data_IF_393199887803
#
_entry.id   IF_393199887803
#
_cell.length_a   1.000
_cell.length_b   1.000
_cell.length_c   1.000
_cell.angle_alpha   90.00
_cell.angle_beta   90.00
_cell.angle_gamma   90.00
#
_symmetry.space_group_name_H-M   'P 1'
#
loop_
_entity.id
_entity.type
_entity.pdbx_description
1 polymer ?
#
# COMPACT_ATOMS: atom_id res chain seq x y z
N UNK A 1 5.49 -41.08 48.05
CA UNK A 1 5.94 -40.29 47.30
C UNK A 1 5.40 -40.14 45.71
N UNK A 2 4.76 -38.87 45.38
CA UNK A 2 4.53 -39.21 43.81
C UNK A 2 5.23 -37.38 43.29
N UNK A 3 6.31 -37.27 42.71
CA UNK A 3 7.16 -36.37 41.98
C UNK A 3 6.11 -36.11 41.16
N UNK A 4 5.76 -35.02 41.04
CA UNK A 4 4.75 -34.41 39.86
C UNK A 4 5.85 -33.77 39.12
N UNK A 5 6.66 -33.99 37.56
CA UNK A 5 6.86 -33.12 36.90
C UNK A 5 6.50 -32.16 36.43
N UNK A 6 6.20 -30.60 36.39
CA UNK A 6 5.85 -29.80 35.81
C UNK A 6 6.70 -29.64 34.27
N UNK A 7 5.72 -30.27 33.11
CA UNK A 7 6.66 -29.70 31.66
C UNK A 7 6.19 -28.53 32.07
N UNK A 8 7.11 -27.56 31.87
CA UNK A 8 6.98 -25.84 31.21
C UNK A 8 7.69 -26.12 30.14
N UNK A 9 5.94 -26.08 28.81
CA UNK A 9 6.50 -25.89 27.67
C UNK A 9 6.76 -24.66 27.49
N UNK A 10 8.16 -24.17 27.32
CA UNK A 10 8.56 -22.49 26.47
C UNK A 10 8.04 -22.67 25.23
N UNK A 11 6.89 -22.08 24.99
CA UNK A 11 6.66 -21.44 23.82
C UNK A 11 7.45 -20.27 23.21
N UNK A 12 8.71 -20.51 22.51
CA UNK A 12 9.55 -19.97 21.96
C UNK A 12 8.71 -19.29 21.09
N UNK A 13 8.24 -17.91 21.02
CA UNK A 13 7.91 -16.61 20.41
C UNK A 13 8.88 -16.90 19.35
N UNK A 14 8.88 -17.19 18.35
CA UNK A 14 9.67 -16.84 16.78
C UNK A 14 9.36 -15.07 16.96
N UNK A 15 10.16 -14.50 17.17
CA UNK A 15 10.35 -12.97 16.93
C UNK A 15 10.17 -12.60 15.58
N UNK A 16 8.82 -12.49 15.61
CA UNK A 16 8.47 -11.78 13.62
C UNK A 16 9.50 -10.82 13.63
N UNK A 17 10.18 -11.72 12.08
CA UNK A 17 11.30 -10.47 11.52
C UNK A 17 11.08 -9.20 10.97
N UNK A 18 11.71 -8.24 11.22
CA UNK A 18 11.06 -7.03 10.02
C UNK A 18 11.50 -7.73 8.34
N UNK A 19 9.86 -6.41 8.33
CA UNK A 19 10.05 -6.65 6.25
C UNK A 19 11.30 -6.33 5.37
N UNK A 20 11.83 -6.43 4.55
CA UNK A 20 13.11 -6.54 4.07
C UNK A 20 12.56 -4.82 3.37
N UNK A 21 11.69 -4.12 3.77
CA UNK A 21 11.66 -3.02 3.09
C UNK A 21 10.66 -2.36 3.91
N UNK A 22 10.54 -0.97 3.51
CA UNK A 22 9.23 0.16 4.11
C UNK A 22 8.03 -0.22 3.41
N UNK A 23 7.22 -0.96 4.05
CA UNK A 23 5.76 -2.00 4.08
C UNK A 23 4.71 -0.50 4.21
N UNK A 24 4.01 -0.51 3.31
CA UNK A 24 2.69 -0.07 3.67
C UNK A 24 1.28 -1.15 4.20
N UNK A 25 0.85 -1.24 5.39
CA UNK A 25 0.37 -2.03 5.86
C UNK A 25 -0.96 -1.40 6.50
N UNK A 26 -2.00 -2.28 6.78
CA UNK A 26 -3.53 -2.03 8.16
C UNK A 26 -3.53 -3.28 8.41
N UNK A 27 -2.85 -3.56 8.91
CA UNK A 27 -2.82 -5.28 10.28
C UNK A 27 -3.80 -4.51 11.14
N UNK A 28 -4.43 -5.15 11.90
CA UNK A 28 -5.49 -4.47 13.41
C UNK A 28 -4.45 -4.54 14.38
N UNK A 29 -4.11 -6.10 14.49
CA UNK A 29 -2.84 -6.42 15.68
C UNK A 29 -1.17 -5.03 15.23
N UNK A 30 -1.20 -4.65 14.59
CA UNK A 30 0.18 -3.94 14.08
C UNK A 30 -0.43 -2.46 14.31
N UNK A 31 -1.81 -2.01 13.09
CA UNK A 31 -1.73 -0.49 13.23
C UNK A 31 -2.74 -0.12 14.03
N UNK A 32 -3.28 -0.98 14.91
CA UNK A 32 -4.13 -0.63 15.43
C UNK A 32 -4.24 -0.72 16.72
N UNK A 33 -3.45 -1.73 17.83
CA UNK A 33 -3.29 -1.95 18.80
C UNK A 33 -1.72 -1.39 19.49
N UNK A 34 -1.26 -1.35 18.50
CA UNK A 34 0.11 -1.10 18.99
C UNK A 34 0.50 0.87 18.55
N UNK A 35 -0.27 1.58 17.87
CA UNK A 35 -0.47 2.88 17.41
C UNK A 35 -1.25 3.73 17.98
N UNK A 36 -0.78 4.85 19.10
CA UNK A 36 -1.58 5.63 19.86
C UNK A 36 -2.94 6.30 18.77
N UNK A 37 -3.78 6.52 19.85
CA UNK A 37 -4.97 7.00 18.97
C UNK A 37 -4.29 8.14 18.22
N UNK A 38 -5.08 8.20 17.11
CA UNK A 38 -4.82 9.08 16.25
C UNK A 38 -6.13 10.07 15.84
N UNK A 39 -6.40 11.28 16.80
CA UNK A 39 -7.80 11.59 16.82
C UNK A 39 -8.55 10.93 17.56
N UNK A 40 -8.25 10.29 18.36
CA UNK A 40 -9.38 9.88 19.15
C UNK A 40 -9.57 8.26 18.84
N UNK A 41 -9.39 7.73 17.59
CA UNK A 41 -9.46 6.65 17.07
C UNK A 41 -8.14 5.94 16.83
N UNK A 42 -8.03 4.63 16.65
CA UNK A 42 -7.16 3.65 15.99
C UNK A 42 -6.50 3.63 14.90
N UNK A 43 -5.26 4.03 14.59
CA UNK A 43 -4.94 4.44 13.31
C UNK A 43 -5.03 3.21 12.57
N UNK A 44 -5.17 3.25 11.30
CA UNK A 44 -6.27 2.05 10.31
C UNK A 44 -5.08 1.76 9.43
N UNK A 45 -3.65 2.58 9.11
CA UNK A 45 -2.56 2.17 8.21
C UNK A 45 -1.36 2.51 9.23
N UNK A 46 -0.18 1.69 8.83
CA UNK A 46 0.83 2.24 9.43
C UNK A 46 2.01 1.68 8.26
N UNK A 47 3.32 2.30 8.09
CA UNK A 47 4.44 2.25 7.39
C UNK A 47 5.40 1.55 8.11
N UNK A 48 6.14 0.19 7.80
CA UNK A 48 7.32 0.08 8.41
C UNK A 48 8.72 0.88 8.13
N UNK A 49 9.80 0.65 9.30
CA UNK A 49 10.51 1.33 8.79
C UNK A 49 11.88 0.54 9.29
N UNK A 50 12.62 -0.79 8.48
CA UNK A 50 13.60 -1.37 9.29
C UNK A 50 14.70 -0.75 9.55
N UNK A 51 15.17 -0.95 10.48
CA UNK A 51 16.44 -0.08 11.02
C UNK A 51 17.86 -1.18 10.36
N UNK A 52 17.78 -1.96 9.40
CA UNK A 52 18.82 -2.44 8.77
C UNK A 52 18.89 -1.51 7.75
N UNK A 53 17.76 -0.57 6.99
CA UNK A 53 17.67 0.51 5.92
C UNK A 53 18.32 1.63 6.27
N UNK A 54 19.02 2.24 5.92
CA UNK A 54 19.82 3.20 6.34
C UNK A 54 19.78 4.47 5.72
N UNK A 55 18.97 4.29 4.73
CA UNK A 55 18.41 6.10 4.14
C UNK A 55 17.30 6.74 4.34
N UNK A 56 15.88 6.14 5.22
CA UNK A 56 15.12 6.46 5.83
C UNK A 56 14.93 6.36 7.36
N UNK A 57 15.37 7.18 8.21
CA UNK A 57 14.35 6.68 10.09
C UNK A 57 13.18 7.35 10.12
N UNK A 58 12.63 6.81 10.94
CA UNK A 58 11.10 6.73 11.48
C UNK A 58 11.45 7.83 11.98
N UNK A 59 10.46 9.61 11.46
CA UNK A 59 10.75 11.08 12.52
C UNK A 59 9.50 11.04 12.39
N UNK A 60 8.18 11.41 13.87
CA UNK A 60 7.35 11.78 13.92
C UNK A 60 6.76 13.16 12.70
N UNK A 61 5.84 13.08 12.28
CA UNK A 61 5.62 14.21 11.17
C UNK A 61 4.03 14.58 11.28
N UNK A 62 3.56 15.39 10.33
CA UNK A 62 2.12 15.65 9.99
C UNK A 62 1.28 14.53 10.27
N UNK A 63 2.18 13.56 8.92
CA UNK A 63 1.28 11.88 8.80
C UNK A 63 0.98 11.25 9.74
N UNK A 64 1.62 11.51 10.77
CA UNK A 64 1.42 10.03 11.69
C UNK A 64 2.54 10.23 12.69
N UNK A 65 2.55 9.53 13.83
CA UNK A 65 3.81 9.12 14.94
C UNK A 65 4.69 7.96 14.85
N UNK A 66 6.08 7.56 15.40
CA UNK A 66 6.61 6.64 15.54
C UNK A 66 6.29 5.95 16.71
N UNK A 67 6.80 4.89 16.96
CA UNK A 67 6.21 3.70 17.94
C UNK A 67 7.51 2.41 17.50
N UNK A 68 8.20 1.88 18.41
CA UNK A 68 8.53 0.71 18.35
C UNK A 68 7.34 -0.42 17.81
N UNK A 69 7.85 -1.30 16.86
CA UNK A 69 7.63 -2.64 16.13
C UNK A 69 7.85 -3.48 17.44
N UNK A 70 6.45 -4.57 17.10
CA UNK A 70 6.70 -6.10 17.86
C UNK A 70 7.92 -6.86 17.02
N UNK A 71 7.86 -6.66 16.02
CA UNK A 71 9.25 -7.24 15.19
C UNK A 71 10.83 -6.58 15.77
N UNK A 72 11.60 -7.41 15.94
CA UNK A 72 12.89 -6.56 16.49
C UNK A 72 13.91 -6.24 15.25
N UNK A 73 14.08 -4.50 15.93
CA UNK A 73 14.65 -3.93 14.73
C UNK A 73 13.86 -3.39 13.94
N UNK A 74 12.78 -3.01 14.23
CA UNK A 74 11.97 -1.98 13.49
C UNK A 74 11.15 -1.28 14.27
N UNK A 75 10.93 -0.01 13.22
CA UNK A 75 10.06 1.31 13.51
C UNK A 75 8.87 0.87 13.34
N UNK A 76 7.47 1.39 13.55
CA UNK A 76 5.90 2.16 13.05
C UNK A 76 5.85 3.36 12.58
N UNK A 77 5.77 3.53 11.45
CA UNK A 77 5.16 5.12 11.44
C UNK A 77 3.47 4.94 11.26
N UNK A 78 2.78 5.17 12.74
CA UNK A 78 1.31 5.36 12.71
C UNK A 78 0.75 6.31 11.63
N UNK A 79 0.26 5.89 10.64
CA UNK A 79 -0.50 6.84 9.66
C UNK A 79 -1.74 7.55 10.55
N UNK A 80 -1.50 8.92 10.67
CA UNK A 80 -3.05 9.51 11.17
C UNK A 80 -4.45 9.69 10.18
N UNK A 81 -5.26 9.12 10.77
CA UNK A 81 -6.77 8.75 9.87
C UNK A 81 -7.43 10.32 10.18
N UNK A 82 -6.77 11.76 9.95
CA UNK A 82 -7.23 12.37 10.39
C UNK A 82 -7.07 13.68 8.93
N UNK A 83 -6.23 12.69 8.77
CA UNK A 83 -5.78 13.55 7.15
C UNK A 83 -6.74 12.84 6.21
N UNK A 84 -7.50 11.89 6.32
CA UNK A 84 -8.64 11.32 5.35
C UNK A 84 -9.89 12.43 4.87
N UNK A 85 -9.77 12.80 4.13
CA UNK A 85 -10.73 14.27 3.60
C UNK A 85 -11.94 13.17 2.98
N UNK A 86 -12.69 13.22 3.41
CA UNK A 86 -14.01 12.31 2.94
C UNK A 86 -13.51 10.92 2.57
N UNK A 87 -12.77 9.81 3.58
CA UNK A 87 -12.74 8.77 3.15
C UNK A 87 -11.36 8.62 1.63
N UNK A 88 -10.96 10.23 1.17
CA UNK A 88 -9.58 9.84 0.71
C UNK A 88 -8.43 10.35 1.54
N UNK A 89 -7.80 9.86 1.38
CA UNK A 89 -6.11 9.87 1.63
C UNK A 89 -5.01 9.71 0.92
N UNK A 90 -4.63 10.56 0.74
CA UNK A 90 -2.93 10.96 -0.22
C UNK A 90 -1.52 11.06 0.35
N UNK A 91 -1.09 9.40 0.24
CA UNK A 91 0.73 9.66 0.49
C UNK A 91 1.46 9.81 -0.32
N UNK A 92 2.48 11.08 0.00
CA UNK A 92 3.45 11.20 -1.16
C UNK A 92 4.85 9.67 -1.21
N UNK A 93 5.01 9.27 -1.93
CA UNK A 93 6.03 8.57 -1.61
C UNK A 93 7.42 9.21 -1.87
N UNK A 94 8.43 9.30 -1.25
CA UNK A 94 9.28 9.60 -0.66
C UNK A 94 10.42 9.21 -1.45
N UNK A 95 10.92 9.42 -2.61
CA UNK A 95 12.30 9.30 -3.66
C UNK A 95 13.41 9.57 -3.17
N UNK A 96 14.60 9.42 -3.51
CA UNK A 96 15.63 9.37 -3.01
C UNK A 96 16.10 10.73 -2.84
N UNK A 97 15.63 11.66 -3.31
CA UNK A 97 16.08 13.25 -3.51
C UNK A 97 14.68 13.64 -3.27
N UNK A 98 14.48 14.91 -2.29
CA UNK A 98 13.03 15.65 -2.31
C UNK A 98 12.83 15.17 -1.22
N UNK A 99 12.24 16.64 -0.38
CA UNK A 99 11.60 16.87 0.86
C UNK A 99 10.66 17.97 0.52
N UNK A 100 9.21 18.58 1.55
CA UNK A 100 9.03 17.71 3.07
C UNK A 100 7.32 17.59 3.11
N UNK A 101 6.92 16.93 4.22
CA UNK A 101 5.99 17.16 5.01
C UNK A 101 4.68 16.09 4.72
N UNK A 102 4.39 15.71 3.74
CA UNK A 102 3.26 14.47 3.38
C UNK A 102 3.88 13.47 3.00
N UNK A 103 5.18 13.41 2.72
CA UNK A 103 5.29 11.67 1.98
C UNK A 103 5.93 10.75 2.59
N UNK A 104 5.90 9.26 2.76
CA UNK A 104 6.68 8.23 2.93
C UNK A 104 7.44 7.61 1.66
N UNK A 105 8.65 6.56 2.78
CA UNK A 105 9.44 5.69 1.66
C UNK A 105 8.92 4.71 1.29
N UNK A 106 7.59 4.39 1.11
CA UNK A 106 6.83 3.40 0.88
C UNK A 106 7.60 2.24 -0.58
N UNK A 107 7.83 1.56 -0.32
CA UNK A 107 8.74 0.48 -1.41
C UNK A 107 7.14 -0.71 -1.61
N UNK A 108 6.70 -0.51 -0.79
CA UNK A 108 6.11 -2.01 -0.67
C UNK A 108 4.86 -1.92 -0.07
N UNK A 109 3.37 -2.22 -0.83
CA UNK A 109 2.20 -2.32 -0.53
C UNK A 109 2.08 -4.02 0.16
N UNK A 110 1.37 -4.10 1.47
CA UNK A 110 0.88 -5.53 1.45
C UNK A 110 -0.35 -5.64 2.48
N UNK A 111 -1.32 -5.88 2.46
CA UNK A 111 -2.41 -6.86 3.32
C UNK A 111 -3.16 -5.45 3.68
N UNK A 112 -3.15 -3.96 2.76
CA UNK A 112 -3.72 -2.71 3.34
C UNK A 112 -5.50 -2.54 3.31
N UNK A 113 -5.81 -2.12 4.16
CA UNK A 113 -7.47 -2.75 4.51
C UNK A 113 -7.96 -1.17 4.93
N UNK A 114 -7.64 -0.50 5.55
CA UNK A 114 -7.80 0.80 6.39
C UNK A 114 -9.61 1.26 6.22
N UNK A 115 -10.24 0.85 6.72
CA UNK A 115 -12.19 0.47 6.77
C UNK A 115 -12.89 1.77 6.15
N UNK A 116 -12.08 3.12 6.80
CA UNK A 116 -12.65 4.35 6.89
C UNK A 116 -12.00 4.91 5.14
N UNK A 117 -11.10 4.29 4.88
CA UNK A 117 -10.57 5.03 3.68
C UNK A 117 -11.38 3.93 2.04
N UNK A 118 -11.86 5.00 1.90
CA UNK A 118 -12.32 4.30 0.17
C UNK A 118 -11.68 5.15 -1.12
N UNK A 119 -10.52 6.06 -1.00
CA UNK A 119 -10.08 6.41 -1.51
C UNK A 119 -8.16 5.96 -1.43
N UNK A 120 -7.42 6.07 -2.12
CA UNK A 120 -6.01 5.89 -1.76
C UNK A 120 -4.96 6.16 -3.04
N UNK A 121 -4.54 7.56 -2.47
CA UNK A 121 -3.39 8.03 -3.67
C UNK A 121 -2.29 7.91 -3.24
N UNK A 122 -1.47 6.92 -3.98
CA UNK A 122 0.46 6.55 -4.48
C UNK A 122 0.81 7.32 -5.11
N UNK A 123 1.44 8.70 -4.44
CA UNK A 123 2.01 9.79 -5.57
C UNK A 123 3.44 9.94 -5.45
N UNK A 124 4.39 9.61 -6.36
CA UNK A 124 5.84 10.23 -6.46
C UNK A 124 5.85 11.50 -6.92
N UNK A 125 6.07 12.73 -5.86
CA UNK A 125 6.67 14.17 -6.89
C UNK A 125 7.57 14.31 -7.12
N UNK A 126 8.87 13.22 -7.04
CA UNK A 126 10.05 13.85 -7.38
C UNK A 126 9.65 13.33 -9.11
N UNK A 127 11.18 13.93 -9.58
CA UNK A 127 11.28 13.86 -10.82
C UNK A 127 11.84 12.48 -11.56
N UNK A 128 12.73 11.80 -10.71
CA UNK A 128 12.74 10.17 -10.50
C UNK A 128 12.04 9.42 -10.18
N UNK A 129 11.51 8.18 -10.82
CA UNK A 129 11.00 7.40 -10.71
C UNK A 129 11.29 6.66 -9.49
N UNK A 130 10.52 6.52 -8.03
CA UNK A 130 10.57 5.33 -7.42
C UNK A 130 9.92 4.29 -7.31
N UNK A 131 10.70 3.00 -6.73
CA UNK A 131 10.57 1.78 -7.02
C UNK A 131 9.02 1.35 -5.88
N UNK A 132 8.26 0.93 -6.32
CA UNK A 132 6.47 0.35 -5.51
C UNK A 132 6.58 -0.97 -6.13
N UNK A 133 6.57 -1.84 -4.84
CA UNK A 133 5.85 -3.61 -5.36
C UNK A 133 4.25 -3.39 -4.72
N UNK A 134 3.55 -3.95 -5.48
CA UNK A 134 2.44 -4.50 -4.99
C UNK A 134 2.02 -5.97 -4.94
N UNK A 135 2.06 -6.57 -3.86
CA UNK A 135 2.59 -7.43 -3.36
C UNK A 135 1.12 -8.39 -3.72
N UNK A 136 0.71 -9.90 -4.05
CA UNK A 136 -0.36 -10.67 -3.80
C UNK A 136 -1.15 -10.33 -2.37
N UNK A 137 -2.29 -9.74 -2.80
CA UNK A 137 -3.45 -9.52 -1.64
C UNK A 137 -3.30 -8.19 -1.41
N UNK A 138 -2.69 -7.22 -2.06
CA UNK A 138 -2.11 -5.84 -1.23
C UNK A 138 -3.51 -4.94 -1.07
N UNK A 139 -4.20 -5.06 -1.94
CA UNK A 139 -5.57 -4.55 -1.60
C UNK A 139 -6.96 -5.03 -1.93
N UNK A 140 -6.88 -6.45 -1.47
CA UNK A 140 -8.10 -7.30 -1.87
C UNK A 140 -8.82 -7.77 -0.48
N UNK A 141 -8.56 -6.93 1.07
CA UNK A 141 -9.10 -6.83 1.70
C UNK A 141 -9.39 -5.47 1.96
N UNK A 142 -9.10 -4.47 1.10
CA UNK A 142 -9.46 -3.25 1.38
C UNK A 142 -11.06 -2.93 0.93
N UNK A 143 -11.78 -1.45 1.64
CA UNK A 143 -12.53 -1.27 0.89
C UNK A 143 -12.55 0.01 0.02
N UNK A 144 -11.62 0.20 -0.62
CA UNK A 144 -11.24 1.45 -1.84
C UNK A 144 -11.83 0.88 -2.91
N UNK A 145 -12.63 1.98 -2.91
CA UNK A 145 -13.60 2.31 -4.33
C UNK A 145 -12.56 2.89 -5.91
N UNK A 146 -11.48 3.82 -5.01
CA UNK A 146 -10.87 4.92 -5.93
C UNK A 146 -9.61 4.05 -5.55
N UNK A 147 -8.31 4.08 -6.47
CA UNK A 147 -7.03 3.46 -6.18
C UNK A 147 -6.13 4.47 -7.71
N UNK A 148 -5.32 5.19 -7.16
CA UNK A 148 -4.47 6.10 -7.49
C UNK A 148 -3.00 5.52 -7.23
N UNK A 149 -2.46 5.52 -8.23
CA UNK A 149 -0.95 5.51 -8.41
C UNK A 149 -0.25 5.94 -9.46
N UNK A 150 0.87 7.35 -9.08
CA UNK A 150 1.49 7.91 -9.63
C UNK A 150 3.01 7.95 -9.83
N UNK A 151 3.39 7.96 -10.58
CA UNK A 151 4.81 8.32 -11.18
C UNK A 151 5.79 7.29 -10.21
N UNK A 152 5.97 6.20 -10.43
CA UNK A 152 6.40 5.21 -9.82
C UNK A 152 6.62 3.99 -10.66
N UNK A 153 7.80 3.54 -10.27
CA UNK A 153 8.73 2.30 -11.29
C UNK A 153 7.34 1.07 -10.69
N UNK A 154 6.18 1.01 -10.58
CA UNK A 154 5.53 -0.30 -10.49
C UNK A 154 5.94 -1.79 -11.06
N UNK A 155 5.72 -2.29 -9.89
CA UNK A 155 5.85 -3.98 -9.81
C UNK A 155 4.64 -4.70 -9.50
N UNK A 156 3.90 -5.27 -10.29
CA UNK A 156 2.39 -5.83 -9.41
C UNK A 156 3.17 -7.43 -9.87
N UNK A 157 2.48 -8.00 -8.67
CA UNK A 157 2.20 -9.65 -8.01
C UNK A 157 0.69 -9.83 -9.03
N UNK A 158 0.10 -11.12 -8.65
CA UNK A 158 -1.52 -11.46 -9.00
C UNK A 158 -2.10 -11.01 -7.80
N UNK A 159 -3.67 -10.68 -8.22
CA UNK A 159 -4.49 -10.76 -7.16
C UNK A 159 -4.00 -9.49 -6.60
N UNK A 160 -4.14 -7.84 -6.98
CA UNK A 160 -2.98 -6.70 -5.91
C UNK A 160 -4.46 -6.11 -5.51
N UNK A 161 -5.57 -6.18 -6.32
CA UNK A 161 -6.58 -4.88 -6.88
C UNK A 161 -7.51 -5.29 -5.86
N UNK A 162 -8.21 -3.88 -5.10
CA UNK A 162 -9.53 -4.12 -4.63
C UNK A 162 -10.71 -4.46 -5.68
N UNK A 163 -11.27 -5.84 -4.61
CA UNK A 163 -12.31 -6.37 -5.54
C UNK A 163 -13.51 -5.12 -5.73
N UNK A 164 -14.02 -4.20 -5.12
CA UNK A 164 -15.29 -3.24 -5.44
C UNK A 164 -14.28 -2.09 -6.03
N UNK A 165 -13.11 -2.09 -6.54
CA UNK A 165 -12.66 -0.86 -7.11
C UNK A 165 -13.47 -0.23 -8.42
N UNK A 166 -13.78 0.94 -8.78
CA UNK A 166 -14.52 1.59 -9.46
C UNK A 166 -13.88 2.51 -10.01
N UNK A 167 -12.43 3.39 -9.63
CA UNK A 167 -11.50 3.82 -10.37
C UNK A 167 -10.03 3.76 -10.41
N UNK A 168 -9.60 3.03 -11.22
CA UNK A 168 -8.00 2.42 -11.40
C UNK A 168 -7.43 3.90 -12.07
N UNK A 169 -6.43 4.36 -11.50
CA UNK A 169 -5.29 5.18 -12.11
C UNK A 169 -4.20 4.63 -11.70
N UNK A 170 -3.52 4.26 -13.23
CA UNK A 170 -1.66 4.24 -13.44
C UNK A 170 -1.24 4.75 -13.86
N UNK A 171 -0.77 5.86 -13.64
CA UNK A 171 -0.38 7.32 -14.07
C UNK A 171 1.41 6.94 -14.36
N UNK A 172 1.85 7.66 -15.53
CA UNK A 172 3.58 7.35 -15.14
C UNK A 172 4.10 6.01 -14.66
N UNK A 173 3.07 5.09 -14.17
CA UNK A 173 3.58 4.11 -13.45
C UNK A 173 4.74 2.95 -13.79
N UNK A 174 4.67 2.94 -15.30
CA UNK A 174 6.09 1.89 -15.88
C UNK A 174 5.19 1.11 -16.44
N UNK A 175 3.73 0.72 -16.40
CA UNK A 175 3.31 -0.31 -16.94
C UNK A 175 3.09 -0.23 -18.50
N UNK A 176 3.58 -1.18 -19.05
CA UNK A 176 4.01 -1.37 -20.63
C UNK A 176 2.41 -2.52 -21.11
N UNK A 177 1.60 -2.99 -20.29
CA UNK A 177 0.73 -3.92 -20.59
C UNK A 177 -0.58 -3.36 -19.35
N UNK A 178 -1.81 -3.74 -19.93
CA UNK A 178 -3.04 -3.57 -19.12
C UNK A 178 -2.77 -4.81 -18.25
N UNK A 179 -2.55 -5.15 -16.59
CA UNK A 179 -2.13 -6.01 -15.94
C UNK A 179 -3.79 -6.70 -16.22
N UNK A 180 -3.62 -8.02 -16.53
CA UNK A 180 -4.48 -8.93 -16.51
C UNK A 180 -5.87 -9.05 -15.63
N UNK A 181 -5.33 -8.84 -14.04
CA UNK A 181 -6.26 -8.69 -13.28
C UNK A 181 -7.51 -7.92 -13.32
N UNK A 182 -7.13 -6.40 -14.15
CA UNK A 182 -7.60 -5.56 -14.64
C UNK A 182 -9.28 -6.11 -14.97
N UNK A 183 -9.12 -6.79 -16.09
CA UNK A 183 -10.17 -7.11 -16.94
C UNK A 183 -11.02 -8.02 -16.21
N UNK A 184 -10.98 -8.69 -14.40
CA UNK A 184 -11.70 -9.27 -13.53
C UNK A 184 -12.60 -8.35 -12.84
N UNK A 185 -12.05 -6.92 -12.73
CA UNK A 185 -12.73 -5.91 -11.85
C UNK A 185 -14.34 -5.71 -12.76
N UNK A 186 -14.98 -6.56 -11.83
CA UNK A 186 -16.47 -6.21 -11.52
C UNK A 186 -17.39 -4.80 -11.39
N UNK A 187 -16.46 -4.22 -10.59
CA UNK A 187 -16.79 -2.43 -10.15
C UNK A 187 -16.51 -1.97 -11.01
N UNK A 188 -15.20 -1.87 -11.92
CA UNK A 188 -14.35 -0.95 -12.81
C UNK A 188 -15.56 -0.18 -14.12
N UNK A 189 -15.76 1.27 -13.17
CA UNK A 189 -16.45 2.10 -14.11
C UNK A 189 -15.14 3.24 -15.24
N UNK A 190 -13.97 3.71 -14.53
CA UNK A 190 -12.83 4.10 -15.05
C UNK A 190 -11.35 3.49 -14.84
N UNK A 191 -10.85 3.52 -15.71
CA UNK A 191 -9.52 2.73 -16.01
C UNK A 191 -8.48 3.70 -17.07
N UNK A 192 -7.87 4.68 -16.31
CA UNK A 192 -6.48 6.05 -16.42
C UNK A 192 -5.43 5.01 -16.57
N UNK A 193 -4.50 5.15 -17.46
CA UNK A 193 -3.54 4.38 -17.81
C UNK A 193 -3.01 5.58 -18.56
N UNK A 194 -1.98 6.17 -18.23
CA UNK A 194 -1.40 7.53 -19.08
C UNK A 194 -0.06 7.94 -18.60
N UNK A 195 0.65 8.73 -19.51
CA UNK A 195 1.83 9.34 -18.88
C UNK A 195 2.94 8.18 -19.25
N UNK A 196 2.88 7.33 -20.04
CA UNK A 196 3.80 5.70 -20.51
C UNK A 196 3.27 5.40 -22.03
N UNK A 197 4.51 4.76 -22.49
CA UNK A 197 3.93 4.11 -23.65
C UNK A 197 3.07 2.30 -23.17
N UNK A 198 1.40 2.42 -23.55
CA UNK A 198 0.51 0.89 -23.23
C UNK A 198 0.24 0.55 -24.48
N UNK A 199 1.44 -0.56 -24.45
CA UNK A 199 0.97 -1.62 -25.44
C UNK A 199 -0.50 -2.54 -25.53
N UNK A 200 -0.84 -2.46 -26.72
CA UNK A 200 -2.31 -2.78 -26.74
C UNK A 200 -2.99 -3.76 -27.89
N UNK A 201 -1.86 -4.54 -28.65
CA UNK A 201 -1.84 -5.04 -30.00
C UNK A 201 -2.21 -6.39 -29.60
N UNK A 202 -1.80 -6.97 -28.13
CA UNK A 202 -2.44 -8.64 -28.05
C UNK A 202 -3.65 -8.84 -27.11
N UNK A 203 -4.25 -7.49 -26.83
CA UNK A 203 -5.76 -7.73 -26.36
C UNK A 203 -7.08 -8.80 -27.25
N UNK A 204 -7.63 -10.18 -26.61
CA UNK A 204 -8.38 -10.81 -26.85
C UNK A 204 -9.46 -10.22 -26.94
N UNK A 205 -10.49 -10.47 -27.85
CA UNK A 205 -12.02 -9.99 -27.96
C UNK A 205 -12.65 -9.27 -26.59
N UNK A 206 -12.82 -10.61 -25.69
CA UNK A 206 -12.71 -10.06 -24.40
C UNK A 206 -12.72 -9.10 -23.68
N UNK A 207 -11.26 -8.84 -23.62
CA UNK A 207 -10.82 -7.74 -23.55
C UNK A 207 -10.58 -6.33 -24.06
N UNK A 208 -11.12 -6.33 -25.06
CA UNK A 208 -11.52 -5.35 -26.15
C UNK A 208 -12.89 -4.92 -25.86
N UNK A 209 -13.64 -6.17 -25.22
CA UNK A 209 -15.50 -6.13 -25.26
C UNK A 209 -15.36 -5.03 -24.00
N UNK A 210 -14.76 -5.25 -22.50
CA UNK A 210 -14.57 -4.87 -21.63
C UNK A 210 -13.90 -3.58 -21.66
N UNK A 211 -12.61 -2.90 -22.03
CA UNK A 211 -12.76 -1.92 -22.38
C UNK A 211 -13.58 -0.58 -23.05
N UNK A 212 -14.42 -0.95 -23.82
CA UNK A 212 -15.46 -0.35 -24.45
C UNK A 212 -16.48 -0.21 -23.54
N UNK A 213 -16.61 -1.00 -22.43
CA UNK A 213 -17.87 -0.66 -21.64
C UNK A 213 -17.14 0.10 -20.35
N UNK A 214 -15.93 0.25 -20.19
CA UNK A 214 -15.02 1.14 -19.32
C UNK A 214 -14.86 2.74 -19.33
N UNK A 215 -14.80 3.44 -18.74
CA UNK A 215 -14.57 4.82 -19.58
C UNK A 215 -12.74 4.73 -18.93
N UNK A 216 -12.35 4.64 -20.34
CA UNK A 216 -11.08 4.44 -20.56
C UNK A 216 -10.15 5.98 -20.83
N UNK A 217 -9.26 6.57 -20.45
CA UNK A 217 -8.10 6.90 -20.74
C UNK A 217 -6.73 6.77 -20.79
N UNK A 218 -6.76 6.49 -22.41
CA UNK A 218 -4.97 5.93 -22.69
C UNK A 218 -4.38 7.28 -23.23
N UNK A 219 -3.04 7.81 -22.96
CA UNK A 219 -1.98 8.39 -23.36
C UNK A 219 -0.79 8.32 -22.88
N UNK A 220 0.32 9.02 -23.99
CA UNK A 220 1.54 8.43 -23.62
C UNK A 220 1.97 10.13 -23.05
#
# INVERSE_FOLDING_TARGET
MRTSIAFFASTLATALACPDGHVLTSSAELCGDICPLQGGVKAQSCVYYPSQLDDFTCEPSSLGSCVEAPEAGCMLKCLSNTWARNGSYAIGLRGASGSFGRAEPVRIVQDYRADNITELVLKNYNDEKYPLALLDGAFTKSSLTSLWIENVKLSIQEHVFPPYVETLVLRKAGVRWIPKEVFGLQSLKALEISGQYLDTTDLSDDEKAFLTNVNCTFSR
#
